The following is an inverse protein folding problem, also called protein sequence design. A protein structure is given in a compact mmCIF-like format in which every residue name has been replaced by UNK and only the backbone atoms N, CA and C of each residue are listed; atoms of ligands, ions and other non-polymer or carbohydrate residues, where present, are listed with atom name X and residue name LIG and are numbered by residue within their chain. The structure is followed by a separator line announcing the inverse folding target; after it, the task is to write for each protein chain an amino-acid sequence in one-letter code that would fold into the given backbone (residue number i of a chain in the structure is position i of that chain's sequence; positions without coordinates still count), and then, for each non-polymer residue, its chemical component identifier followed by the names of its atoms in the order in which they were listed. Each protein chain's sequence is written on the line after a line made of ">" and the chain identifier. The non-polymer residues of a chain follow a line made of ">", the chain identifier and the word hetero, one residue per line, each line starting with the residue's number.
data_IF_812662844416
#
_entry.id   IF_812662844416
#
_cell.length_a   1.000
_cell.length_b   1.000
_cell.length_c   1.000
_cell.angle_alpha   90.00
_cell.angle_beta   90.00
_cell.angle_gamma   90.00
#
_symmetry.space_group_name_H-M   'P 1'
#
loop_
_entity.id
_entity.type
_entity.pdbx_description
1 polymer ?
#
# COMPACT_ATOMS: atom_id res chain seq x y z
N UNK A 1 -14.57 -17.84 -5.51
CA UNK A 1 -13.02 -18.07 -5.97
C UNK A 1 -12.41 -17.97 -4.52
N UNK A 2 -11.16 -18.78 -4.72
CA UNK A 2 -10.26 -19.08 -3.92
C UNK A 2 -8.64 -18.52 -4.29
N UNK A 3 -8.54 -17.59 -2.88
CA UNK A 3 -7.56 -17.05 -3.03
C UNK A 3 -6.05 -17.47 -2.11
N UNK A 4 -4.82 -17.38 -2.79
CA UNK A 4 -3.72 -17.46 -2.55
C UNK A 4 -3.12 -16.20 -1.23
N UNK A 5 -3.26 -15.54 -0.25
CA UNK A 5 -2.72 -14.58 0.61
C UNK A 5 -1.90 -14.68 0.71
N UNK A 6 -0.25 -13.81 0.68
CA UNK A 6 1.14 -13.87 0.84
C UNK A 6 0.93 -12.97 1.27
N UNK A 7 2.17 -12.92 2.71
CA UNK A 7 1.96 -11.85 4.06
C UNK A 7 0.66 -11.56 4.58
N UNK A 8 -0.02 -12.58 4.35
CA UNK A 8 -1.39 -12.57 5.03
C UNK A 8 -1.59 -12.53 7.37
N UNK A 9 -0.06 -12.29 7.57
CA UNK A 9 0.06 -11.63 9.24
C UNK A 9 0.48 -10.44 9.01
N UNK A 10 0.30 -10.26 7.65
CA UNK A 10 0.33 -7.79 7.89
C UNK A 10 -0.68 -7.33 8.43
N UNK A 11 -0.63 -6.42 8.17
CA UNK A 11 -1.56 -5.45 8.27
C UNK A 11 -2.66 -5.55 7.09
N UNK A 12 -2.23 -5.61 5.90
CA UNK A 12 -3.08 -5.19 4.75
C UNK A 12 -3.69 -6.95 4.49
N UNK A 13 -2.57 -7.58 4.30
CA UNK A 13 -3.09 -9.03 4.36
C UNK A 13 -4.11 -9.94 5.42
N UNK A 14 -3.72 -9.47 6.55
CA UNK A 14 -5.36 -9.99 8.01
C UNK A 14 -6.00 -9.63 8.01
N UNK A 15 -6.44 -8.04 6.61
CA UNK A 15 -7.49 -7.58 6.86
C UNK A 15 -8.44 -8.09 5.36
N UNK A 16 -7.71 -8.29 4.20
CA UNK A 16 -8.26 -8.89 3.50
C UNK A 16 -8.20 -10.27 3.88
N UNK A 17 -7.75 -11.14 4.39
CA UNK A 17 -8.00 -12.60 4.69
C UNK A 17 -9.72 -12.26 5.73
N UNK A 18 -9.62 -11.16 6.20
CA UNK A 18 -10.74 -11.54 6.77
C UNK A 18 -12.46 -10.92 6.20
N UNK A 19 -12.11 -9.61 5.32
CA UNK A 19 -12.85 -9.47 4.04
C UNK A 19 -13.32 -10.27 3.15
N UNK A 20 -12.22 -11.34 2.44
CA UNK A 20 -12.30 -12.24 1.61
C UNK A 20 -13.09 -13.42 2.27
N UNK A 21 -12.63 -14.03 3.36
CA UNK A 21 -14.00 -14.95 4.22
C UNK A 21 -14.92 -14.38 3.99
N UNK A 22 -15.44 -13.47 4.81
CA UNK A 22 -16.47 -12.67 4.98
C UNK A 22 -17.05 -12.71 3.74
N UNK A 23 -16.91 -12.69 2.33
CA UNK A 23 -17.40 -12.39 1.12
C UNK A 23 -17.94 -14.07 0.31
N UNK A 24 -17.28 -15.08 1.76
CA UNK A 24 -17.60 -16.37 1.08
C UNK A 24 -16.35 -17.25 0.27
N UNK A 25 -15.10 -16.19 0.17
CA UNK A 25 -14.64 -16.60 -0.50
C UNK A 25 -13.41 -17.57 -0.04
N UNK A 26 -12.73 -18.86 -0.71
CA UNK A 26 -12.44 -20.26 -0.08
C UNK A 26 -10.45 -19.56 0.09
N UNK A 27 -10.40 -18.38 1.52
CA UNK A 27 -8.53 -17.69 1.33
C UNK A 27 -7.99 -18.91 2.34
N UNK A 28 -6.64 -18.94 1.52
CA UNK A 28 -5.79 -19.69 1.96
C UNK A 28 -4.91 -18.51 2.42
N UNK A 29 -4.23 -18.91 3.68
CA UNK A 29 -3.10 -18.30 4.15
C UNK A 29 -2.07 -19.37 4.81
N UNK A 30 -1.05 -18.48 4.62
CA UNK A 30 0.05 -19.46 5.13
C UNK A 30 1.28 -18.57 5.01
N UNK A 31 2.55 -18.89 6.06
CA UNK A 31 3.67 -18.10 6.16
C UNK A 31 4.58 -18.93 5.22
N UNK A 32 4.34 -18.59 4.06
CA UNK A 32 5.42 -18.72 2.86
C UNK A 32 6.75 -17.94 2.55
N UNK A 33 7.65 -18.81 2.67
CA UNK A 33 8.76 -17.98 2.43
C UNK A 33 8.70 -16.99 0.79
N UNK A 34 8.41 -16.41 0.85
CA UNK A 34 8.40 -15.64 -0.92
C UNK A 34 9.95 -15.72 -1.60
N UNK A 35 10.76 -15.83 -0.86
CA UNK A 35 11.90 -16.19 -1.33
C UNK A 35 12.44 -17.58 -1.86
N UNK A 36 11.48 -18.11 -1.40
CA UNK A 36 11.82 -19.84 -1.72
C UNK A 36 10.63 -20.10 -3.14
N UNK A 37 11.31 -20.08 -4.18
CA UNK A 37 10.50 -20.13 -5.40
C UNK A 37 9.75 -21.91 -4.78
N UNK A 38 10.75 -22.55 -5.68
CA UNK A 38 10.32 -24.09 -5.43
C UNK A 38 8.86 -24.29 -4.31
N UNK A 39 9.29 -23.78 -3.97
CA UNK A 39 8.05 -23.95 -2.27
C UNK A 39 7.26 -23.14 -2.16
N UNK A 40 6.72 -22.24 -3.19
CA UNK A 40 6.01 -21.34 -3.68
C UNK A 40 5.22 -22.32 -5.05
N UNK A 41 5.71 -22.53 -5.83
CA UNK A 41 5.51 -23.12 -7.03
C UNK A 41 4.71 -24.25 -6.30
N UNK A 42 5.43 -25.50 -6.13
CA UNK A 42 4.96 -26.36 -5.33
C UNK A 42 3.28 -26.50 -4.79
N UNK A 43 3.38 -25.33 -3.51
CA UNK A 43 1.96 -25.27 -2.97
C UNK A 43 0.94 -24.18 -3.60
N UNK A 44 0.90 -23.41 -4.73
CA UNK A 44 -0.04 -23.11 -5.56
C UNK A 44 -0.10 -23.69 -6.77
N UNK A 45 0.59 -24.78 -7.09
CA UNK A 45 -0.03 -26.11 -8.00
C UNK A 45 -0.54 -26.97 -7.15
N UNK A 46 -0.38 -27.34 -6.15
CA UNK A 46 -1.09 -28.39 -5.39
C UNK A 46 -2.48 -27.31 -4.51
N UNK A 47 -2.50 -26.53 -4.23
CA UNK A 47 -3.75 -25.93 -4.08
C UNK A 47 -4.71 -25.21 -4.58
N UNK A 48 -4.15 -25.04 -6.28
CA UNK A 48 -4.43 -24.84 -6.96
C UNK A 48 -5.68 -23.11 -7.31
N UNK A 49 -5.09 -21.95 -6.39
CA UNK A 49 -5.52 -20.94 -6.03
C UNK A 49 -6.60 -20.11 -7.69
N UNK A 50 -7.51 -19.50 -7.64
CA UNK A 50 -7.83 -18.92 -8.72
C UNK A 50 -6.85 -17.28 -8.82
N UNK A 51 -6.68 -16.65 -7.68
CA UNK A 51 -5.79 -15.83 -7.64
C UNK A 51 -4.73 -15.73 -6.43
N UNK A 52 -3.30 -15.18 -7.08
CA UNK A 52 -2.47 -14.94 -5.72
C UNK A 52 -2.41 -13.36 -5.48
N UNK A 53 -2.60 -13.01 -4.28
CA UNK A 53 -2.16 -11.91 -3.78
C UNK A 53 -1.06 -11.82 -2.92
N UNK A 54 0.05 -10.62 -3.36
CA UNK A 54 0.64 -10.94 -2.75
C UNK A 54 0.96 -9.10 -1.51
N UNK A 55 1.04 -9.27 -0.81
CA UNK A 55 0.81 -8.65 0.68
C UNK A 55 2.27 -8.63 1.08
N UNK A 56 2.91 -9.53 0.75
CA UNK A 56 4.30 -9.53 1.70
C UNK A 56 5.35 -8.68 0.91
N UNK A 57 5.94 -7.74 2.45
CA UNK A 57 7.41 -6.85 1.76
C UNK A 57 8.01 -7.24 3.44
N UNK A 58 9.03 -6.03 3.52
CA UNK A 58 10.23 -6.25 4.57
C UNK A 58 9.48 -5.42 5.65
N UNK A 59 9.70 -6.11 6.79
CA UNK A 59 8.62 -5.11 7.92
C UNK A 59 9.55 -4.02 7.91
N UNK A 60 9.50 -2.86 7.45
CA UNK A 60 9.83 -1.22 7.52
C UNK A 60 9.25 -0.94 8.67
N UNK A 61 9.84 -0.95 9.78
CA UNK A 61 9.24 -0.48 11.30
C UNK A 61 10.76 0.00 11.89
N UNK A 62 10.45 1.72 12.56
CA UNK A 62 8.68 2.64 12.54
C UNK A 62 8.64 2.50 11.57
N UNK A 63 9.69 2.89 9.62
CA UNK A 63 8.86 3.29 8.83
C UNK A 63 10.25 3.36 7.52
N UNK A 64 10.19 3.63 6.84
CA UNK A 64 11.36 3.14 5.40
C UNK A 64 12.83 3.78 5.72
N UNK A 65 12.72 4.11 6.72
CA UNK A 65 14.43 4.39 7.08
C UNK A 65 14.94 2.91 7.73
N UNK A 66 14.04 2.02 8.00
CA UNK A 66 14.91 0.54 8.28
C UNK A 66 15.55 0.07 6.84
N UNK A 67 14.73 0.05 6.18
CA UNK A 67 15.47 0.11 4.62
C UNK A 67 16.93 0.67 4.07
N UNK A 68 17.31 1.88 4.68
CA UNK A 68 18.28 2.01 4.29
C UNK A 68 19.81 1.24 4.99
N UNK A 69 19.13 0.78 6.10
CA UNK A 69 20.46 -0.13 6.92
C UNK A 69 20.29 -1.54 6.61
N UNK A 70 19.24 -1.99 6.60
CA UNK A 70 18.66 -3.04 5.76
C UNK A 70 18.70 -3.29 4.29
N UNK A 71 19.62 -3.07 3.55
CA UNK A 71 19.59 -3.47 1.98
C UNK A 71 19.15 -4.21 1.33
N UNK A 72 20.24 -5.42 2.33
CA UNK A 72 20.23 -6.68 1.05
C UNK A 72 18.89 -7.55 1.72
N UNK A 73 18.16 -7.49 2.74
CA UNK A 73 16.96 -7.57 3.63
C UNK A 73 16.19 -6.95 2.33
N UNK A 74 15.87 -5.65 2.25
CA UNK A 74 14.85 -4.95 1.55
C UNK A 74 15.57 -5.26 -0.41
N UNK A 75 16.22 -5.96 -0.68
CA UNK A 75 16.49 -6.61 -2.07
C UNK A 75 15.37 -7.93 -1.92
N UNK A 76 16.11 -8.64 -1.23
CA UNK A 76 15.45 -9.92 -0.86
C UNK A 76 14.40 -10.47 -0.87
N UNK A 77 13.63 -9.23 -0.11
CA UNK A 77 12.18 -9.60 -0.01
C UNK A 77 10.91 -8.64 -0.51
N UNK A 78 11.91 -7.28 -0.92
CA UNK A 78 10.75 -6.62 -1.62
C UNK A 78 10.89 -6.63 -3.13
N UNK A 79 12.46 -7.31 -3.67
CA UNK A 79 12.23 -7.41 -5.32
C UNK A 79 12.41 -8.85 -5.57
N UNK A 80 13.43 -10.00 -5.38
CA UNK A 80 13.49 -10.96 -5.74
C UNK A 80 12.33 -11.93 -5.57
N UNK A 81 11.60 -11.75 -3.90
CA UNK A 81 10.82 -12.22 -3.28
C UNK A 81 9.73 -12.26 -3.73
N UNK A 82 9.07 -10.60 -4.21
CA UNK A 82 8.00 -10.28 -4.84
C UNK A 82 7.99 -10.59 -6.59
N UNK A 83 9.36 -10.95 -7.07
CA UNK A 83 8.74 -11.13 -8.01
C UNK A 83 8.47 -12.98 -8.52
N UNK A 84 9.72 -13.09 -7.40
CA UNK A 84 9.33 -15.53 -7.39
C UNK A 84 7.81 -15.46 -7.05
N UNK A 85 7.33 -15.07 -6.34
CA UNK A 85 5.70 -15.15 -5.83
C UNK A 85 4.76 -14.66 -7.40
N UNK A 86 4.94 -14.01 -8.25
CA UNK A 86 4.32 -13.43 -9.24
C UNK A 86 4.93 -14.26 -10.60
N UNK A 87 5.83 -15.21 -10.18
CA UNK A 87 6.48 -15.72 -11.45
C UNK A 87 5.69 -17.34 -11.29
N UNK A 88 5.36 -17.93 -9.56
CA UNK A 88 5.37 -18.89 -8.97
C UNK A 88 3.78 -19.20 -9.58
N UNK A 89 3.03 -18.03 -9.02
CA UNK A 89 1.76 -17.81 -9.50
C UNK A 89 1.57 -18.27 -10.68
N UNK A 90 1.52 -17.30 -12.30
CA UNK A 90 1.95 -17.64 -13.06
C UNK A 90 2.59 -19.29 -13.59
N UNK A 91 3.28 -19.66 -12.91
CA UNK A 91 3.69 -21.17 -13.34
C UNK A 91 2.75 -22.04 -12.64
N UNK A 92 1.83 -21.86 -11.90
CA UNK A 92 0.56 -22.81 -11.47
C UNK A 92 -0.48 -22.68 -11.69
N UNK A 93 -0.72 -21.01 -13.07
CA UNK A 93 -1.70 -20.73 -13.81
C UNK A 93 -2.58 -19.88 -12.70
N UNK A 94 -2.06 -19.43 -11.86
CA UNK A 94 -3.20 -18.28 -10.60
C UNK A 94 -2.80 -16.46 -11.32
N UNK A 95 -3.89 -16.18 -11.07
CA UNK A 95 -3.97 -14.80 -11.71
C UNK A 95 -3.06 -14.26 -10.17
N UNK A 96 -1.82 -13.10 -10.52
CA UNK A 96 -1.01 -12.54 -10.30
C UNK A 96 -1.05 -11.21 -9.69
N UNK A 97 -1.52 -11.21 -8.53
CA UNK A 97 -1.72 -9.51 -7.76
C UNK A 97 -0.82 -9.40 -7.10
N UNK A 98 0.59 -8.30 -7.38
CA UNK A 98 1.39 -7.55 -6.50
C UNK A 98 0.87 -6.09 -6.09
N UNK A 99 1.17 -6.27 -4.44
CA UNK A 99 0.70 -5.30 -3.66
C UNK A 99 1.55 -3.96 -4.04
N UNK A 100 2.16 -3.45 -5.02
CA UNK A 100 3.29 -1.92 -5.53
C UNK A 100 2.62 -1.00 -4.62
N UNK A 101 3.67 0.19 -4.86
CA UNK A 101 3.45 1.66 -4.27
C UNK A 101 3.84 2.91 -4.90
N UNK A 102 3.09 3.55 -4.85
CA UNK A 102 2.86 4.94 -5.54
C UNK A 102 4.23 5.52 -4.81
N UNK A 103 4.99 5.45 -4.13
CA UNK A 103 6.11 6.01 -3.21
C UNK A 103 7.49 5.90 -4.24
N UNK A 104 7.20 6.13 -5.32
CA UNK A 104 7.94 6.32 -6.10
C UNK A 104 7.98 7.72 -7.57
N UNK A 105 6.93 8.21 -6.78
CA UNK A 105 6.86 9.91 -7.41
C UNK A 105 6.88 11.02 -6.34
N UNK A 106 7.27 12.36 -7.17
CA UNK A 106 7.47 13.05 -6.73
C UNK A 106 6.79 14.25 -6.88
N UNK A 107 5.67 15.34 -6.50
CA UNK A 107 5.31 16.41 -7.31
C UNK A 107 3.71 16.69 -6.38
N UNK A 108 3.32 17.63 -6.59
CA UNK A 108 2.17 18.21 -6.22
C UNK A 108 0.94 18.08 -7.07
N UNK A 109 -0.12 18.88 -6.29
CA UNK A 109 -1.62 17.88 -7.06
C UNK A 109 -1.77 18.22 -8.48
N UNK A 110 -0.80 19.68 -9.34
CA UNK A 110 -1.09 19.74 -10.50
C UNK A 110 -0.52 18.49 -11.67
N UNK A 111 0.48 17.91 -10.67
CA UNK A 111 1.16 16.68 -11.81
C UNK A 111 0.31 15.27 -11.98
N UNK A 112 -0.87 15.40 -10.44
CA UNK A 112 -1.26 14.37 -11.02
C UNK A 112 -0.90 13.12 -11.51
N UNK A 113 -0.11 11.91 -10.88
CA UNK A 113 0.95 10.86 -11.50
C UNK A 113 -0.09 9.86 -12.25
N UNK A 114 -0.58 8.78 -13.08
CA UNK A 114 -0.71 8.17 -14.04
C UNK A 114 -0.04 6.84 -14.02
N UNK A 115 -0.49 5.96 -14.40
CA UNK A 115 0.49 4.51 -14.88
C UNK A 115 1.40 4.47 -15.89
N UNK A 116 1.31 5.38 -16.53
CA UNK A 116 2.35 6.01 -17.88
C UNK A 116 3.56 6.77 -17.62
N UNK A 117 3.30 7.27 -16.23
CA UNK A 117 4.07 8.44 -15.89
C UNK A 117 5.89 7.79 -15.26
N UNK A 118 6.75 8.12 -15.71
CA UNK A 118 7.99 7.39 -15.02
C UNK A 118 8.26 7.46 -13.85
N UNK A 119 8.49 6.53 -13.28
CA UNK A 119 8.99 6.93 -11.59
C UNK A 119 10.44 8.30 -11.55
N UNK A 120 10.19 9.24 -10.73
CA UNK A 120 10.88 10.31 -10.40
C UNK A 120 11.32 10.79 -9.42
N UNK A 121 11.05 9.49 -8.01
CA UNK A 121 10.89 9.97 -6.52
C UNK A 121 12.34 8.63 -6.26
N UNK A 122 13.52 8.58 -6.39
CA UNK A 122 14.98 7.58 -5.91
C UNK A 122 15.51 8.18 -4.48
N UNK A 123 14.91 9.32 -3.74
CA UNK A 123 15.19 9.49 -2.37
C UNK A 123 15.15 8.66 -1.66
N UNK A 124 14.69 7.25 -1.46
CA UNK A 124 15.01 6.38 -0.44
C UNK A 124 14.96 4.72 -1.07
N UNK A 125 15.78 4.03 -0.73
CA UNK A 125 16.69 2.30 -0.67
C UNK A 125 15.09 1.94 -1.27
N UNK A 126 13.91 2.22 0.01
CA UNK A 126 12.49 1.36 -0.46
C UNK A 126 12.13 2.18 -1.81
N UNK A 127 12.21 3.29 -2.34
CA UNK A 127 11.78 3.87 -3.24
C UNK A 127 12.37 2.72 -4.51
N UNK A 128 13.78 3.25 -4.57
CA UNK A 128 14.30 2.65 -5.45
C UNK A 128 14.04 0.99 -5.71
N UNK A 129 13.64 0.18 -4.72
CA UNK A 129 13.42 -1.12 -5.04
C UNK A 129 12.36 -1.46 -5.74
N UNK A 130 11.49 -0.80 -5.27
CA UNK A 130 9.78 -0.54 -5.76
C UNK A 130 10.04 -0.40 -7.30
N UNK A 131 11.12 0.75 -7.69
CA UNK A 131 11.08 0.92 -9.17
C UNK A 131 11.75 -0.63 -9.32
N UNK A 132 12.57 -0.90 -9.31
CA UNK A 132 12.74 -1.97 -9.70
C UNK A 132 12.59 -3.35 -9.96
N UNK A 133 11.32 -3.76 -8.51
CA UNK A 133 10.36 -4.53 -9.31
C UNK A 133 9.16 -4.78 -9.92
N UNK A 134 9.07 -3.19 -9.84
CA UNK A 134 7.67 -2.76 -10.55
C UNK A 134 8.07 -2.95 -12.40
N UNK A 135 9.44 -2.49 -13.00
CA UNK A 135 10.69 -2.77 -13.74
C UNK A 135 10.30 -4.06 -14.23
N UNK A 136 10.99 -5.02 -13.43
CA UNK A 136 11.03 -6.63 -13.91
C UNK A 136 9.83 -7.22 -14.05
N UNK A 137 8.45 -6.51 -13.73
CA UNK A 137 7.15 -7.45 -13.68
C UNK A 137 6.35 -6.24 -14.78
N UNK A 138 6.83 -5.66 -15.12
CA UNK A 138 6.18 -4.51 -16.35
C UNK A 138 6.05 -5.56 -17.67
N UNK A 139 6.38 -6.27 -17.98
CA UNK A 139 6.34 -7.49 -19.50
C UNK A 139 5.78 -8.32 -19.21
N UNK A 140 5.02 -8.68 -17.93
CA UNK A 140 4.56 -10.22 -17.56
C UNK A 140 2.60 -9.89 -17.18
N UNK A 141 1.96 -10.76 -17.47
CA UNK A 141 0.50 -10.80 -17.57
C UNK A 141 0.87 -10.96 -15.74
N UNK A 142 0.92 -10.00 -15.08
CA UNK A 142 0.92 -9.39 -13.76
C UNK A 142 0.00 -7.96 -13.24
N UNK A 143 -0.64 -8.13 -12.39
CA UNK A 143 -1.62 -6.77 -11.96
C UNK A 143 -0.44 -6.03 -10.81
N UNK A 144 0.00 -5.25 -10.89
CA UNK A 144 1.07 -4.80 -10.38
C UNK A 144 0.26 -3.50 -10.03
N UNK A 145 -0.67 -3.17 -8.31
CA UNK A 145 -1.64 -2.39 -7.66
C UNK A 145 -0.58 -1.00 -6.84
N UNK A 146 -0.27 0.17 -7.37
CA UNK A 146 -0.04 1.09 -6.60
C UNK A 146 -0.71 1.77 -5.74
N UNK A 147 -1.06 1.67 -4.66
CA UNK A 147 -1.18 1.54 -3.52
C UNK A 147 -0.51 2.52 -2.62
N UNK A 148 -1.09 3.51 -2.04
CA UNK A 148 -0.32 4.95 -1.08
C UNK A 148 -0.82 5.19 0.70
N UNK A 149 -0.35 5.19 1.23
CA UNK A 149 -0.36 5.54 2.44
C UNK A 149 -1.37 4.86 3.21
N UNK A 150 -1.58 3.83 3.20
CA UNK A 150 -3.19 2.99 3.64
C UNK A 150 -3.17 3.74 5.19
N UNK A 151 -4.68 4.28 5.07
CA UNK A 151 -5.25 4.33 6.22
C UNK A 151 -6.31 3.27 6.55
N UNK A 152 -6.98 3.03 7.83
CA UNK A 152 -8.05 1.93 8.26
C UNK A 152 -8.90 2.62 9.66
N UNK A 153 -10.28 2.28 9.32
CA UNK A 153 -10.93 2.45 10.51
C UNK A 153 -10.45 1.70 11.65
N UNK A 154 -10.01 0.74 11.73
CA UNK A 154 -9.39 -0.02 12.60
C UNK A 154 -8.20 0.05 13.36
N UNK A 155 -8.08 0.74 14.58
CA UNK A 155 -6.41 1.12 14.73
C UNK A 155 -5.75 -0.03 14.52
N UNK A 156 -4.10 0.14 14.59
CA UNK A 156 -2.58 -0.42 13.90
C UNK A 156 -1.68 0.66 14.26
N UNK A 157 -0.98 -0.35 14.77
CA UNK A 157 0.82 0.63 14.68
C UNK A 157 1.32 0.89 13.24
N UNK A 158 0.88 -0.17 12.07
CA UNK A 158 0.89 0.26 10.85
C UNK A 158 -0.03 1.04 9.80
N UNK A 159 -1.30 1.81 10.65
CA UNK A 159 -2.53 2.67 10.05
C UNK A 159 -1.80 3.75 9.85
N UNK A 160 -1.73 4.91 8.69
CA UNK A 160 -0.76 5.77 8.64
C UNK A 160 -1.66 6.82 10.22
N UNK A 161 -2.90 6.80 10.41
CA UNK A 161 -3.71 7.49 11.41
C UNK A 161 -3.10 7.30 12.98
N UNK A 162 -2.62 6.09 13.03
CA UNK A 162 -1.82 5.88 14.29
C UNK A 162 -0.51 6.05 14.22
N UNK A 163 -0.04 6.40 12.91
CA UNK A 163 1.92 6.89 13.46
C UNK A 163 1.41 8.35 13.16
N UNK A 164 0.37 8.88 12.45
CA UNK A 164 0.69 10.27 12.15
C UNK A 164 0.28 11.22 13.61
N UNK A 165 -0.80 10.49 14.33
CA UNK A 165 -1.67 10.91 16.03
C UNK A 165 0.02 10.76 16.68
N UNK A 166 0.81 9.67 16.55
CA UNK A 166 2.25 9.49 17.56
C UNK A 166 2.83 10.66 17.63
N UNK A 167 3.17 11.28 16.16
CA UNK A 167 4.19 12.56 16.09
C UNK A 167 4.12 13.85 16.54
N UNK A 168 5.04 14.22 17.60
CA UNK A 168 4.65 15.56 17.59
C UNK A 168 5.15 16.50 16.64
N UNK A 169 5.92 15.88 15.71
CA UNK A 169 6.19 16.84 14.14
C UNK A 169 5.60 16.26 13.20
N UNK A 170 4.79 17.14 11.85
CA UNK A 170 4.32 16.51 10.95
C UNK A 170 5.11 16.88 10.04
N UNK A 171 4.87 16.94 8.78
CA UNK A 171 4.68 17.62 7.44
C UNK A 171 3.28 17.25 6.69
N UNK A 172 2.84 18.89 6.19
CA UNK A 172 1.44 18.27 5.60
C UNK A 172 1.56 18.97 4.36
N UNK A 173 1.52 17.99 3.28
CA UNK A 173 1.67 17.83 2.05
C UNK A 173 0.68 17.00 1.13
N UNK A 174 0.06 17.61 0.38
CA UNK A 174 -0.88 16.69 -0.87
C UNK A 174 -0.25 15.41 -1.23
N UNK A 175 -0.94 14.60 -0.64
CA UNK A 175 -0.82 13.02 -0.68
C UNK A 175 -2.09 12.24 -1.54
N UNK A 176 -2.06 11.40 -2.20
CA UNK A 176 -3.16 10.39 -2.40
C UNK A 176 -2.51 9.25 -1.17
N UNK A 177 -3.79 8.71 -0.94
CA UNK A 177 -4.24 7.67 -0.09
C UNK A 177 -4.76 7.16 0.03
N UNK A 178 -4.86 5.83 0.10
CA UNK A 178 -5.37 4.46 0.48
C UNK A 178 -6.18 3.99 2.01
N UNK A 179 -7.62 4.12 1.61
CA UNK A 179 -8.59 3.58 2.51
C UNK A 179 -8.67 2.28 2.12
N UNK A 180 -8.63 0.92 3.03
CA UNK A 180 -8.28 -0.12 3.37
C UNK A 180 -9.61 -1.02 3.19
N UNK A 181 -10.78 -0.37 3.38
CA UNK A 181 -12.10 -0.31 3.02
C UNK A 181 -12.94 -0.65 1.68
N UNK A 182 -12.06 0.67 1.23
CA UNK A 182 -12.46 0.81 -0.61
C UNK A 182 -11.75 -0.23 -1.01
N UNK A 183 -10.23 -0.82 -0.72
CA UNK A 183 -8.85 -1.60 -1.89
C UNK A 183 -9.58 -2.74 -2.03
N UNK A 184 -9.96 -3.63 -0.66
CA UNK A 184 -10.53 -4.83 -0.50
C UNK A 184 -11.54 -5.34 -1.54
N UNK A 185 -12.51 -4.22 -1.62
CA UNK A 185 -13.91 -4.73 -3.10
C UNK A 185 -12.58 -4.43 -4.14
N UNK A 186 -12.27 -3.53 -3.85
CA UNK A 186 -11.41 -3.14 -5.61
C UNK A 186 -10.66 -4.76 -6.07
N UNK A 187 -9.84 -4.84 -5.04
CA UNK A 187 -8.93 -6.25 -5.47
C UNK A 187 -9.74 -7.78 -5.29
N UNK A 188 -10.67 -7.64 -4.99
CA UNK A 188 -11.66 -8.63 -5.61
C UNK A 188 -12.13 -8.89 -6.55
N UNK A 189 -12.74 -7.58 -7.36
CA UNK A 189 -13.09 -7.41 -8.84
C UNK A 189 -12.23 -7.32 -9.53
N UNK A 190 -10.81 -6.82 -8.98
CA UNK A 190 -9.89 -7.46 -9.97
C UNK A 190 -8.96 -8.71 -9.56
N UNK A 191 -9.39 -9.53 -9.49
CA UNK A 191 -9.76 -10.60 -9.19
C UNK A 191 -10.13 -11.50 -10.16
N UNK A 192 -11.85 -10.86 -10.14
CA UNK A 192 -12.80 -11.43 -10.79
C UNK A 192 -12.35 -11.03 -12.73
N UNK A 193 -11.88 -9.49 -12.98
CA UNK A 193 -11.92 -9.13 -14.28
C UNK A 193 -10.40 -9.33 -14.84
N UNK A 194 -9.57 -9.67 -13.88
CA UNK A 194 -8.22 -10.03 -14.45
C UNK A 194 -6.97 -9.24 -15.32
N UNK A 195 -7.34 -7.97 -15.07
CA UNK A 195 -6.70 -6.64 -16.19
C UNK A 195 -5.09 -7.25 -15.74
N UNK A 196 -4.52 -6.79 -16.42
CA UNK A 196 -2.40 -6.70 -16.39
C UNK A 196 -2.24 -5.60 -16.44
N UNK A 197 -0.58 -5.58 -16.49
CA UNK A 197 0.07 -3.99 -15.99
C UNK A 197 -0.08 -3.31 -14.74
N UNK A 198 -0.07 -1.91 -14.76
CA UNK A 198 -0.09 -1.26 -13.62
C UNK A 198 -1.45 -0.63 -13.58
N UNK A 199 -1.66 -0.33 -12.06
CA UNK A 199 -2.89 0.44 -11.85
C UNK A 199 -2.72 1.12 -10.04
N UNK A 200 -3.31 2.28 -10.37
CA UNK A 200 -3.47 3.41 -9.60
C UNK A 200 -4.26 3.38 -8.17
N UNK A 201 -3.83 2.30 -7.24
CA UNK A 201 -5.41 2.00 -6.65
C UNK A 201 -5.22 2.58 -5.39
N UNK A 202 -5.71 3.97 -5.54
CA UNK A 202 -5.61 5.30 -4.40
C UNK A 202 -7.04 5.64 -4.18
N UNK A 203 -7.87 6.39 -3.08
CA UNK A 203 -8.71 7.08 -3.25
C UNK A 203 -8.58 8.28 -4.13
N UNK A 204 -9.68 8.68 -4.67
CA UNK A 204 -9.97 9.82 -5.31
C UNK A 204 -9.29 11.08 -5.02
N UNK A 205 -8.58 11.79 -5.79
CA UNK A 205 -7.71 13.77 -4.99
C UNK A 205 -6.64 13.39 -4.21
N UNK A 206 -6.59 13.85 -2.46
CA UNK A 206 -5.27 13.73 -2.15
C UNK A 206 -5.86 13.98 -0.51
N UNK A 207 -5.23 13.91 0.36
CA UNK A 207 -5.23 14.09 1.63
C UNK A 207 -4.18 14.87 2.37
N UNK A 208 -3.92 15.85 3.32
CA UNK A 208 -2.67 15.88 4.22
C UNK A 208 -2.88 15.33 5.59
N UNK A 209 -1.79 15.48 5.52
CA UNK A 209 -1.74 15.08 7.61
C UNK A 209 -2.48 15.77 8.32
N UNK A 210 -2.17 16.78 7.98
CA UNK A 210 -3.15 18.27 9.10
C UNK A 210 -4.47 17.64 8.74
N UNK A 211 -5.41 17.40 7.62
CA UNK A 211 -7.01 17.57 7.67
C UNK A 211 -6.80 15.92 8.50
N UNK A 212 -6.01 14.73 8.23
CA UNK A 212 -6.39 13.70 8.95
C UNK A 212 -6.39 13.95 10.27
N UNK A 213 -5.52 14.86 10.95
CA UNK A 213 -5.20 15.19 12.48
C UNK A 213 -6.70 15.61 13.08
N UNK A 214 -6.62 16.96 11.98
CA UNK A 214 -7.58 17.74 12.10
C UNK A 214 -8.95 16.86 12.49
N UNK A 215 -9.70 16.36 11.31
CA UNK A 215 -10.86 15.04 11.36
C UNK A 215 -10.74 14.22 13.18
N UNK A 216 -9.53 13.85 13.50
CA UNK A 216 -9.13 13.46 14.65
C UNK A 216 -9.53 13.97 15.86
N UNK A 217 -8.63 14.91 15.97
CA UNK A 217 -8.65 16.39 16.95
C UNK A 217 -10.80 16.35 17.10
N UNK A 218 -11.23 16.64 15.66
CA UNK A 218 -12.77 16.97 15.97
C UNK A 218 -13.92 15.60 16.93
N UNK A 219 -13.42 14.72 16.25
CA UNK A 219 -13.76 13.35 16.71
C UNK A 219 -13.33 12.55 17.80
N UNK A 220 -12.33 12.48 18.12
CA UNK A 220 -11.41 11.66 19.43
C UNK A 220 -10.90 12.36 20.82
N UNK A 221 -10.27 13.76 20.32
CA UNK A 221 -9.08 13.94 21.29
C UNK A 221 -9.19 15.94 20.62
N UNK A 222 -10.14 16.99 21.42
CA UNK A 222 -9.70 17.89 21.04
C UNK A 222 -8.76 18.53 21.16
N UNK A 223 -8.01 17.85 22.30
CA UNK A 223 -6.81 19.06 22.51
C UNK A 223 -5.81 18.25 22.13
N UNK A 224 -5.11 17.25 20.78
CA UNK A 224 -4.03 16.43 20.41
C UNK A 224 -3.10 17.62 19.71
N UNK A 225 -1.74 17.93 20.30
CA UNK A 225 -1.10 18.85 20.02
C UNK A 225 -0.24 18.46 19.00
N UNK A 226 0.26 19.15 18.29
CA UNK A 226 1.38 18.86 16.78
C UNK A 226 2.06 20.27 16.39
N UNK A 227 3.28 20.10 16.01
CA UNK A 227 3.50 21.01 15.44
C UNK A 227 3.67 20.79 13.40
N UNK A 228 3.78 21.44 12.69
CA UNK A 228 3.95 21.17 11.72
C UNK A 228 5.31 21.97 11.28
N UNK A 229 5.92 21.17 10.48
CA UNK A 229 7.12 21.29 9.91
C UNK A 229 7.54 21.21 8.52
N UNK A 230 8.63 22.03 8.01
CA UNK A 230 8.89 22.22 6.22
C UNK A 230 9.32 20.64 6.11
N UNK A 231 9.23 20.37 4.76
CA UNK A 231 10.21 19.33 4.28
C UNK A 231 11.95 19.37 4.38
N UNK A 232 12.30 20.38 4.56
CA UNK A 232 13.67 20.30 4.93
C UNK A 232 14.26 20.11 6.55
N UNK A 233 13.26 20.47 7.00
CA UNK A 233 13.25 20.23 8.42
C UNK A 233 13.20 19.02 8.87
N UNK A 234 12.54 18.22 8.40
CA UNK A 234 11.86 16.59 8.31
C UNK A 234 13.47 15.69 7.12
N UNK A 235 13.97 15.97 6.74
CA UNK A 235 14.77 15.88 5.54
C UNK A 235 16.25 16.09 5.18
N UNK A 236 15.94 17.17 5.68
CA UNK A 236 17.68 18.04 5.51
C UNK A 236 18.52 17.25 5.95
N UNK A 237 19.88 18.28 5.80
CA UNK A 237 20.95 18.06 6.33
C UNK A 237 21.06 17.32 7.74
N UNK A 238 20.17 18.22 8.67
CA UNK A 238 20.26 17.65 10.06
C UNK A 238 18.80 17.14 10.56
N UNK A 239 17.72 16.27 9.49
CA UNK A 239 16.56 16.45 9.57
C UNK A 239 16.69 15.01 10.27
N UNK A 240 15.11 15.01 10.69
CA UNK A 240 14.56 14.22 11.70
C UNK A 240 15.28 12.25 10.85
N UNK A 241 14.94 12.21 9.59
CA UNK A 241 14.86 11.40 8.98
C UNK A 241 15.93 10.95 7.79
N UNK A 242 15.92 9.63 8.04
CA UNK A 242 17.28 8.92 7.21
C UNK A 242 17.12 8.60 6.08
N UNK A 243 15.47 8.34 4.90
CA UNK A 243 15.49 8.63 3.93
C UNK A 243 14.64 9.79 3.61
N UNK A 244 14.56 10.35 2.55
CA UNK A 244 13.43 11.43 1.93
C UNK A 244 12.23 10.61 1.51
N UNK A 245 11.47 11.86 1.78
CA UNK A 245 9.79 10.97 1.67
C UNK A 245 9.04 11.59 0.32
N UNK A 246 8.60 10.54 -0.31
CA UNK A 246 7.58 11.04 -1.57
C UNK A 246 6.55 11.60 -1.24
N UNK A 247 6.14 12.67 -1.85
CA UNK A 247 5.04 13.44 -2.05
C UNK A 247 4.41 13.23 -3.02
N UNK A 248 3.34 13.04 -3.28
CA UNK A 248 2.94 13.01 -4.58
C UNK A 248 1.20 12.49 -4.43
N UNK A 249 0.61 12.91 -5.64
CA UNK A 249 -0.46 12.49 -6.37
C UNK A 249 -1.22 11.80 -7.06
N UNK A 250 -1.49 10.38 -6.91
CA UNK A 250 -1.80 9.63 -8.57
C UNK A 250 -3.35 9.58 -8.88
N UNK A 251 -3.32 9.59 -10.16
CA UNK A 251 -4.14 9.73 -10.38
C UNK A 251 -5.22 8.42 -10.50
N UNK A 252 -6.13 8.27 -10.06
CA UNK A 252 -7.12 6.89 -10.29
C UNK A 252 -7.89 6.61 -11.68
N UNK A 253 -8.29 7.64 -12.55
CA UNK A 253 -8.92 7.45 -13.46
C UNK A 253 -8.41 6.60 -14.40
N UNK A 254 -8.08 5.23 -14.77
CA UNK A 254 -7.88 3.95 -14.74
C UNK A 254 -8.36 3.07 -14.05
N UNK A 255 -8.89 3.00 -12.88
CA UNK A 255 -9.21 2.43 -11.90
C UNK A 255 -11.15 2.65 -11.73
N UNK A 256 -10.92 4.24 -12.17
CA UNK A 256 -12.54 4.53 -12.38
C UNK A 256 -13.13 4.02 -13.85
N UNK A 257 -12.54 3.94 -14.62
CA UNK A 257 -13.28 3.42 -15.70
C UNK A 257 -13.09 1.49 -16.02
N UNK A 258 -12.34 1.43 -14.60
CA UNK A 258 -12.60 -0.40 -14.62
C UNK A 258 -14.17 -0.46 -13.81
N UNK A 259 -14.45 0.44 -13.41
CA UNK A 259 -15.72 0.50 -12.47
C UNK A 259 -15.78 0.43 -10.99
N UNK A 260 -14.14 0.86 -10.63
CA UNK A 260 -14.01 0.26 -9.01
C UNK A 260 -14.47 1.61 -8.35
N UNK A 261 -14.67 1.55 -7.11
CA UNK A 261 -14.99 2.51 -6.23
C UNK A 261 -14.03 3.08 -5.43
N UNK A 262 -13.24 4.04 -5.52
CA UNK A 262 -12.40 4.69 -4.51
C UNK A 262 -12.40 5.85 -4.31
N UNK A 263 -13.95 6.47 -4.10
CA UNK A 263 -14.10 7.88 -3.43
C UNK A 263 -13.46 9.02 -2.94
N UNK A 264 -13.12 10.04 -2.91
CA UNK A 264 -12.29 10.80 -2.23
C UNK A 264 -13.00 11.01 -0.81
N UNK A 265 -11.50 10.88 -0.26
CA UNK A 265 -11.64 11.28 1.22
C UNK A 265 -11.96 12.57 1.76
N UNK A 266 -13.05 13.26 1.49
CA UNK A 266 -13.34 14.40 1.92
C UNK A 266 -13.66 14.71 3.45
N UNK A 267 -13.83 15.91 3.78
CA UNK A 267 -13.69 15.95 5.19
C UNK A 267 -15.12 15.12 6.00
N UNK A 268 -16.41 15.11 5.02
CA UNK A 268 -17.24 14.13 5.50
C UNK A 268 -17.05 12.82 5.96
N UNK A 269 -16.18 12.51 4.81
CA UNK A 269 -15.89 10.67 4.80
C UNK A 269 -14.51 10.79 5.57
N UNK A 270 -13.90 11.68 6.09
CA UNK A 270 -12.38 11.84 7.43
C UNK A 270 -13.42 11.80 8.56
N UNK A 271 -14.48 12.34 8.35
CA UNK A 271 -15.26 12.68 9.74
C UNK A 271 -15.58 10.94 10.12
N UNK A 272 -16.47 10.10 9.26
CA UNK A 272 -16.80 9.23 9.68
C UNK A 272 -16.18 7.96 9.46
N UNK A 273 -14.58 8.31 8.88
CA UNK A 273 -13.61 7.11 9.40
C UNK A 273 -13.36 7.44 10.65
N UNK A 274 -12.98 8.95 11.29
CA UNK A 274 -12.83 9.04 12.43
C UNK A 274 -13.86 8.38 13.55
N UNK A 275 -14.99 8.52 13.38
CA UNK A 275 -16.16 8.27 14.30
C UNK A 275 -15.68 6.30 14.64
N UNK A 276 -15.69 5.66 12.94
CA UNK A 276 -15.53 4.15 13.39
C UNK A 276 -14.51 4.01 13.98
N UNK A 277 -13.12 4.50 13.61
CA UNK A 277 -11.99 4.47 14.08
C UNK A 277 -12.29 4.55 15.95
N UNK A 278 -12.87 5.68 16.34
CA UNK A 278 -13.27 5.54 17.78
C UNK A 278 -13.90 4.64 18.57
N UNK A 279 -15.34 3.78 17.68
CA UNK A 279 -15.94 2.91 18.31
C UNK A 279 -14.96 1.61 18.32
N UNK A 280 -13.62 1.67 17.60
CA UNK A 280 -12.38 0.21 17.42
C UNK A 280 -10.96 0.68 18.03
N UNK A 281 -11.25 1.81 18.96
CA UNK A 281 -10.19 2.02 19.74
C UNK A 281 -10.05 1.53 21.48
#
# INVERSE_FOLDING_TARGET
>A
MKFYLLGSTGFLGSRCAKYLKNKGHNVLVGRLEITNYPLLVENFKKSKPDAVINFAGARTYPNIDWCEDNKETTVLINVAGAINAMLAALEAGAYPIQISSGCIYSGGPETSFTEENEPNFFGSFYSRMRIVMQAALKELPVLQTRIRMPISTEPHPRNLINKIISYKKIISLPNSVTLIEDLFPALEKLAEIKPTGILNLTNDGYVEHSQIIEAYKKVIEPNHDYTLITLEELEGKDGIVKAKRSNCVLSNEKAKSMGLKMPALDENRLKEIMEAYKELR
#
